data_IF_809135764138
#
_entry.id   IF_809135764138
#
_cell.length_a   1.000
_cell.length_b   1.000
_cell.length_c   1.000
_cell.angle_alpha   90.00
_cell.angle_beta   90.00
_cell.angle_gamma   90.00
#
_symmetry.space_group_name_H-M   'P 1'
#
loop_
_entity.id
_entity.type
_entity.pdbx_description
1 polymer ?
#
# COMPACT_ATOMS: atom_id res chain seq x y z
N UNK A 1 -10.43 -21.44 -13.62
CA UNK A 1 -9.23 -20.46 -13.94
C UNK A 1 -9.82 -19.75 -12.39
N UNK A 2 -8.61 -20.50 -11.31
CA UNK A 2 -8.69 -19.68 -10.11
C UNK A 2 -7.54 -18.55 -9.95
N UNK A 3 -8.67 -17.43 -10.41
CA UNK A 3 -7.94 -15.82 -10.57
C UNK A 3 -7.06 -16.00 -8.82
N UNK A 4 -5.58 -16.22 -8.81
CA UNK A 4 -4.66 -16.06 -7.73
C UNK A 4 -4.53 -14.89 -6.74
N UNK A 5 -5.70 -14.53 -6.61
CA UNK A 5 -5.93 -13.05 -6.18
C UNK A 5 -5.48 -13.08 -4.45
N UNK A 6 -4.10 -12.98 -5.11
CA UNK A 6 -2.97 -12.64 -3.12
C UNK A 6 -3.17 -11.48 -2.80
N UNK A 7 -4.32 -10.81 -2.59
CA UNK A 7 -4.63 -9.79 -1.95
C UNK A 7 -4.31 -9.74 -0.69
N UNK A 8 -3.94 -9.05 0.20
CA UNK A 8 -3.78 -8.95 1.61
C UNK A 8 -5.15 -9.11 2.32
N UNK A 9 -5.37 -10.28 3.21
CA UNK A 9 -6.68 -10.87 3.98
C UNK A 9 -6.74 -9.80 4.93
N UNK A 10 -5.55 -9.30 5.67
CA UNK A 10 -5.85 -8.42 6.79
C UNK A 10 -6.61 -7.43 7.36
N UNK A 11 -7.22 -7.63 8.18
CA UNK A 11 -8.32 -6.60 8.97
C UNK A 11 -7.84 -5.27 8.76
N UNK A 12 -9.06 -4.09 8.90
CA UNK A 12 -8.29 -2.92 8.53
C UNK A 12 -7.99 -2.30 9.93
N UNK A 13 -6.82 -2.43 10.70
CA UNK A 13 -6.78 -1.95 11.76
C UNK A 13 -5.26 -1.61 12.15
N UNK A 14 -5.29 -0.41 13.33
CA UNK A 14 -3.70 -0.18 13.38
C UNK A 14 -2.48 -0.89 13.01
N UNK A 15 -2.41 -1.69 13.80
CA UNK A 15 -1.69 -3.24 13.80
C UNK A 15 -1.46 -3.62 12.02
N UNK A 16 -2.53 -3.49 11.31
CA UNK A 16 -2.27 -4.29 10.27
C UNK A 16 -1.79 -3.24 9.28
N UNK A 17 -2.06 -2.04 9.66
CA UNK A 17 -1.53 -0.77 8.71
C UNK A 17 0.39 -0.85 9.57
N UNK A 18 0.94 -0.82 10.95
CA UNK A 18 1.87 -1.09 10.82
C UNK A 18 2.47 -2.43 10.26
N UNK A 19 2.25 -3.46 10.36
CA UNK A 19 2.62 -4.39 10.03
C UNK A 19 2.81 -4.29 8.33
N UNK A 20 1.84 -3.71 7.48
CA UNK A 20 1.82 -3.85 6.12
C UNK A 20 2.72 -2.81 5.57
N UNK A 21 3.23 -1.75 6.37
CA UNK A 21 4.23 -0.62 6.26
C UNK A 21 5.56 -1.75 6.03
N UNK A 22 6.18 -2.00 7.58
CA UNK A 22 7.36 -2.48 7.47
C UNK A 22 7.41 -4.29 6.79
N UNK A 23 6.41 -4.53 6.01
CA UNK A 23 6.39 -5.54 4.67
C UNK A 23 7.02 -4.96 3.88
N UNK A 24 6.87 -3.77 3.52
CA UNK A 24 7.10 -2.48 2.43
C UNK A 24 8.27 -1.91 2.63
N UNK A 25 9.21 -1.74 4.04
CA UNK A 25 10.11 -1.23 4.57
C UNK A 25 11.20 -2.54 4.82
N UNK A 26 11.00 -3.59 4.59
CA UNK A 26 11.67 -4.90 4.70
C UNK A 26 11.16 -5.59 3.37
N UNK A 27 11.10 -5.82 1.97
CA UNK A 27 10.85 -6.54 1.13
C UNK A 27 11.08 -7.67 0.67
N UNK A 28 12.72 -8.38 1.01
CA UNK A 28 13.17 -9.54 0.78
C UNK A 28 12.90 -10.27 2.07
N UNK A 29 11.63 -9.57 2.80
CA UNK A 29 11.57 -10.45 3.85
C UNK A 29 9.77 -10.40 3.81
N UNK A 30 9.56 -9.81 2.59
CA UNK A 30 7.83 -9.72 2.39
C UNK A 30 7.32 -10.73 1.99
N UNK A 31 6.03 -11.06 2.34
CA UNK A 31 5.32 -12.29 2.19
C UNK A 31 4.37 -11.69 0.49
N UNK A 32 4.38 -10.48 0.86
CA UNK A 32 3.34 -9.51 -0.37
C UNK A 32 4.26 -8.32 -1.11
N UNK A 33 3.83 -8.29 -2.36
CA UNK A 33 4.55 -7.28 -3.14
C UNK A 33 4.63 -5.64 -2.88
N UNK A 34 4.97 -4.75 -3.02
CA UNK A 34 4.58 -3.58 -2.83
C UNK A 34 3.16 -2.80 -3.88
N UNK A 35 3.13 -3.24 -4.51
CA UNK A 35 1.61 -3.14 -5.15
C UNK A 35 0.74 -4.01 -4.72
N UNK A 36 0.48 -5.01 -3.93
CA UNK A 36 -0.60 -6.05 -3.14
C UNK A 36 -0.69 -5.05 -2.14
N UNK A 37 0.47 -4.47 -1.28
CA UNK A 37 0.82 -3.28 -0.29
C UNK A 37 -0.31 -2.25 -0.75
N UNK A 38 -0.26 -1.51 -2.23
CA UNK A 38 -0.77 -0.11 -1.83
C UNK A 38 -2.13 -0.60 -2.63
N UNK A 39 -2.67 -1.31 -3.02
CA UNK A 39 -4.06 -1.69 -2.92
C UNK A 39 -4.61 -2.42 -2.13
N UNK A 40 -3.84 -2.92 -0.43
CA UNK A 40 -4.54 -3.35 0.81
C UNK A 40 -5.09 -1.75 1.01
N UNK A 41 -3.87 -0.51 0.96
CA UNK A 41 -4.39 0.80 1.37
C UNK A 41 -5.44 1.84 0.93
N UNK A 42 -5.55 1.37 -0.35
CA UNK A 42 -6.47 1.44 -1.45
C UNK A 42 -7.78 1.21 -0.82
N UNK A 43 -7.74 -0.24 -0.70
CA UNK A 43 -9.24 -0.85 0.10
C UNK A 43 -9.48 -0.37 0.91
N UNK A 44 -8.28 -0.14 2.18
CA UNK A 44 -8.64 0.55 3.48
C UNK A 44 -9.24 1.55 3.23
N UNK A 45 -8.70 3.09 2.48
CA UNK A 45 -8.72 4.04 2.39
C UNK A 45 -10.51 4.40 1.90
N UNK A 46 -10.52 3.54 0.86
CA UNK A 46 -12.35 3.56 0.30
C UNK A 46 -13.05 3.17 1.32
N UNK A 47 -12.98 2.46 2.04
CA UNK A 47 -14.38 1.53 3.04
C UNK A 47 -14.07 2.95 4.05
N UNK A 48 -13.63 4.29 3.99
CA UNK A 48 -13.55 5.12 5.21
C UNK A 48 -13.83 6.76 4.17
N UNK A 49 -13.90 6.36 3.17
CA UNK A 49 -14.66 7.87 2.37
C UNK A 49 -15.59 8.26 2.79
N UNK A 50 -16.59 8.01 2.80
CA UNK A 50 -17.96 8.14 3.26
C UNK A 50 -18.49 7.80 4.80
N UNK A 51 -17.99 7.34 5.61
CA UNK A 51 -18.09 6.99 6.92
C UNK A 51 -17.25 7.66 7.99
N UNK A 52 -17.08 8.38 8.55
CA UNK A 52 -16.74 8.39 10.17
C UNK A 52 -15.92 7.39 10.21
N UNK A 53 -14.96 7.40 10.72
CA UNK A 53 -14.02 6.65 11.17
C UNK A 53 -13.79 6.97 12.88
N UNK A 54 -13.27 5.76 13.59
CA UNK A 54 -12.89 6.03 15.03
C UNK A 54 -11.37 6.66 14.72
N UNK A 55 -10.57 7.85 16.02
CA UNK A 55 -9.95 8.97 15.78
C UNK A 55 -8.32 8.18 15.40
N UNK A 56 -8.31 6.98 15.58
CA UNK A 56 -7.37 6.20 15.64
C UNK A 56 -6.90 5.51 14.17
N UNK A 57 -8.21 5.52 13.40
CA UNK A 57 -8.38 5.43 12.13
C UNK A 57 -8.15 6.17 11.13
N UNK A 58 -8.56 7.64 11.66
CA UNK A 58 -8.82 9.25 10.62
C UNK A 58 -7.41 9.22 10.18
N UNK A 59 -6.54 9.12 11.29
CA UNK A 59 -4.96 9.50 11.65
C UNK A 59 -4.22 8.71 10.77
N UNK A 60 -4.87 7.31 10.12
CA UNK A 60 -4.14 7.28 9.14
C UNK A 60 -4.93 7.11 8.12
N UNK A 61 -6.07 7.49 7.60
CA UNK A 61 -5.96 7.87 6.43
C UNK A 61 -5.08 8.56 5.10
N UNK A 62 -4.59 9.74 5.63
CA UNK A 62 -3.57 10.33 4.87
C UNK A 62 -2.33 9.68 4.43
N UNK A 63 -1.75 8.55 5.87
CA UNK A 63 -0.81 7.52 4.91
C UNK A 63 -1.44 6.52 4.33
N UNK A 64 -2.17 6.08 3.99
CA UNK A 64 -2.93 5.49 3.37
C UNK A 64 -3.52 5.35 2.29
N UNK A 65 -4.19 6.64 1.73
CA UNK A 65 -4.27 7.69 0.54
C UNK A 65 -2.87 7.73 -0.15
N UNK A 66 -1.45 8.13 0.51
CA UNK A 66 -0.53 8.55 0.28
C UNK A 66 0.76 7.19 -0.40
N UNK A 67 0.29 6.32 0.47
CA UNK A 67 0.84 4.88 -0.20
C UNK A 67 0.79 4.75 -1.46
N UNK A 68 -0.58 4.86 -1.69
CA UNK A 68 -1.62 4.51 -3.18
C UNK A 68 -0.93 5.28 -4.47
N UNK A 69 -1.12 6.23 -3.62
CA UNK A 69 -0.95 7.80 -4.51
C UNK A 69 0.34 7.50 -5.08
N UNK A 70 1.81 7.60 -3.99
CA UNK A 70 2.73 7.36 -4.53
C UNK A 70 3.31 6.36 -5.85
N UNK A 71 2.70 5.02 -4.99
CA UNK A 71 2.79 4.03 -6.07
C UNK A 71 2.27 4.35 -7.91
N UNK A 72 0.78 5.00 -8.15
CA UNK A 72 0.92 5.45 -8.68
C UNK A 72 1.94 6.21 -9.64
N UNK A 73 2.12 7.63 -9.09
CA UNK A 73 2.99 8.36 -9.70
C UNK A 73 4.67 7.81 -9.64
N UNK A 74 5.13 7.06 -9.09
CA UNK A 74 6.45 6.11 -9.02
C UNK A 74 6.27 5.60 -10.25
N UNK A 75 5.08 4.63 -10.49
CA UNK A 75 4.66 3.84 -11.83
C UNK A 75 4.82 4.97 -12.94
N UNK A 76 3.89 6.05 -13.13
CA UNK A 76 3.63 6.97 -13.98
C UNK A 76 5.17 7.65 -14.35
N UNK A 77 6.28 8.11 -13.38
CA UNK A 77 7.53 8.84 -13.87
C UNK A 77 8.41 7.76 -14.20
N UNK A 78 8.39 6.59 -14.10
CA UNK A 78 9.31 5.40 -13.97
C UNK A 78 9.00 4.85 -15.53
N UNK A 79 7.61 4.85 -15.90
CA UNK A 79 7.75 4.09 -17.22
C UNK A 79 6.84 4.60 -17.85
N UNK A 80 7.06 4.08 -19.46
CA UNK A 80 6.00 4.65 -20.83
C UNK A 80 4.90 3.87 -20.69
N UNK A 81 3.70 4.92 -21.25
CA UNK A 81 2.28 4.55 -21.01
C UNK A 81 2.59 2.67 -21.86
N UNK A 82 3.02 2.67 -22.70
CA UNK A 82 3.18 1.11 -23.45
C UNK A 82 3.75 -0.15 -22.19
N UNK A 83 4.48 0.42 -21.14
CA UNK A 83 4.48 -0.93 -20.50
C UNK A 83 3.90 -0.49 -19.62
N UNK A 84 3.37 0.75 -19.13
CA UNK A 84 2.42 0.38 -17.99
C UNK A 84 1.00 -0.18 -18.34
N UNK A 85 0.76 -0.79 -19.85
CA UNK A 85 -0.54 -1.40 -20.14
C UNK A 85 0.12 -3.25 -20.30
N UNK A 86 1.14 -3.54 -20.62
CA UNK A 86 1.51 -4.61 -20.65
C UNK A 86 2.43 -5.15 -19.78
N UNK A 87 2.86 -4.44 -18.98
CA UNK A 87 3.80 -5.06 -17.96
C UNK A 87 2.74 -5.37 -16.79
N UNK A 88 3.75 -6.86 -16.03
CA UNK A 88 3.21 -6.79 -14.48
C UNK A 88 4.25 -6.15 -13.72
N UNK A 89 3.63 -5.57 -12.56
CA UNK A 89 4.49 -4.64 -11.38
C UNK A 89 4.32 -5.52 -10.05
N UNK A 90 4.13 -6.75 -10.31
CA UNK A 90 4.76 -7.69 -8.98
C UNK A 90 5.49 -7.42 -7.99
N UNK A 91 7.15 -7.65 -8.71
CA UNK A 91 7.99 -7.54 -8.34
C UNK A 91 8.74 -6.31 -8.66
N UNK A 92 8.10 -5.22 -8.59
CA UNK A 92 8.35 -3.88 -8.84
C UNK A 92 8.41 -3.39 -7.26
N UNK A 93 9.44 -2.27 -7.03
CA UNK A 93 9.68 -1.75 -5.67
C UNK A 93 9.96 -0.59 -5.54
N UNK A 94 9.25 0.40 -5.15
CA UNK A 94 9.08 1.88 -4.56
C UNK A 94 10.24 2.05 -3.79
N UNK A 95 10.96 3.11 -3.44
CA UNK A 95 11.87 3.02 -2.70
C UNK A 95 11.05 3.14 -0.95
N UNK A 96 12.36 2.11 -0.37
CA UNK A 96 11.89 1.51 1.01
C UNK A 96 11.81 2.39 2.26
N UNK A 97 12.67 3.54 1.87
CA UNK A 97 12.72 4.45 3.05
C UNK A 97 11.36 5.41 2.63
N UNK A 98 10.18 5.27 1.73
CA UNK A 98 9.01 5.72 2.26
C UNK A 98 8.45 5.02 2.80
N UNK A 99 8.38 3.77 3.04
CA UNK A 99 7.48 2.46 3.96
C UNK A 99 7.88 2.97 4.98
N UNK A 100 9.99 3.04 5.49
CA UNK A 100 9.98 3.61 6.84
C UNK A 100 9.50 5.03 7.68
N UNK A 101 9.13 5.55 6.91
CA UNK A 101 8.31 7.07 6.93
C UNK A 101 7.28 7.02 6.84
N UNK A 102 5.92 6.58 6.54
CA UNK A 102 4.77 6.12 7.06
C UNK A 102 5.02 4.96 8.33
N UNK A 103 5.42 4.18 8.10
CA UNK A 103 5.77 3.51 9.98
C UNK A 103 5.88 4.43 11.01
N UNK A 104 6.78 5.13 10.37
CA UNK A 104 6.87 6.01 12.00
C UNK A 104 6.20 7.17 12.07
N UNK A 105 5.14 7.37 11.22
CA UNK A 105 4.24 8.38 11.20
C UNK A 105 2.93 7.92 11.61
N UNK A 106 3.02 6.80 11.33
CA UNK A 106 1.63 5.52 11.69
C UNK A 106 1.60 5.01 13.42
N UNK A 107 3.07 4.82 13.77
CA UNK A 107 3.04 4.40 15.29
C UNK A 107 3.29 5.91 16.15
N UNK A 108 3.21 6.48 15.81
CA UNK A 108 2.83 8.23 16.65
C UNK A 108 1.81 8.66 17.36
#
# INVERSE_FOLDING_TARGET
>A
MLSNDSSIQLPFTVESVAKVLAWGAAPDMAPHSHRQIAEWCDRFWCRHLDVDAPEEIERLLPILADVETQWDLYLANTYSLDELRTRSFENERMPTAWFEEWLKAACR
#
